data_IF_624921714132
#
_entry.id   IF_624921714132
#
_cell.length_a   1.000
_cell.length_b   1.000
_cell.length_c   1.000
_cell.angle_alpha   90.00
_cell.angle_beta   90.00
_cell.angle_gamma   90.00
#
_symmetry.space_group_name_H-M   'P 1'
#
loop_
_entity.id
_entity.type
_entity.pdbx_description
1 polymer ?
#
# COMPACT_ATOMS: atom_id res chain seq x y z
N UNK A 1 -27.24 -17.65 -6.28
CA UNK A 1 -26.88 -17.70 -5.05
C UNK A 1 -24.96 -17.80 -4.70
N UNK A 2 -25.03 -16.72 -3.32
CA UNK A 2 -24.16 -16.93 -2.78
C UNK A 2 -22.85 -15.75 -3.12
N UNK A 3 -22.98 -15.08 -3.54
CA UNK A 3 -21.69 -13.51 -3.62
C UNK A 3 -20.99 -14.53 -2.59
N UNK A 4 -19.82 -15.15 -2.74
CA UNK A 4 -18.66 -14.95 -1.26
C UNK A 4 -18.33 -13.68 -1.32
N UNK A 5 -18.55 -13.05 -0.45
CA UNK A 5 -18.54 -11.42 0.20
C UNK A 5 -16.72 -12.07 0.87
N UNK A 6 -16.19 -11.45 0.13
CA UNK A 6 -14.31 -11.73 0.00
C UNK A 6 -14.57 -10.69 2.02
N UNK A 7 -14.43 -11.07 2.70
CA UNK A 7 -14.28 -10.55 4.19
C UNK A 7 -13.05 -9.47 3.95
N UNK A 8 -13.24 -8.12 3.79
CA UNK A 8 -12.40 -7.00 3.48
C UNK A 8 -11.31 -7.29 4.40
N UNK A 9 -10.03 -7.44 4.13
CA UNK A 9 -8.94 -7.65 5.47
C UNK A 9 -8.67 -6.69 5.91
N UNK A 10 -8.61 -6.80 7.43
CA UNK A 10 -8.80 -5.76 8.34
C UNK A 10 -7.42 -6.26 9.46
N UNK A 11 -6.53 -5.55 9.54
CA UNK A 11 -5.46 -6.18 10.59
C UNK A 11 -6.02 -6.15 11.80
N UNK A 12 -5.78 -6.77 13.16
CA UNK A 12 -6.03 -7.35 14.43
C UNK A 12 -5.17 -5.94 15.10
N UNK A 13 -5.77 -5.03 16.39
CA UNK A 13 -4.97 -4.32 16.83
C UNK A 13 -3.76 -4.98 17.68
N UNK A 14 -3.46 -6.19 18.03
CA UNK A 14 -1.90 -6.66 18.00
C UNK A 14 -1.29 -6.65 16.67
N UNK A 15 -1.50 -6.91 15.47
CA UNK A 15 -0.75 -6.75 14.46
C UNK A 15 -0.71 -5.25 14.20
N UNK A 16 -1.64 -4.24 14.58
CA UNK A 16 -1.46 -2.55 14.43
C UNK A 16 -0.10 -2.34 14.99
N UNK A 17 -0.07 -2.69 16.40
CA UNK A 17 0.85 -2.18 17.47
C UNK A 17 2.15 -2.72 17.58
N UNK A 18 2.19 -4.17 17.35
CA UNK A 18 3.38 -5.21 16.98
C UNK A 18 3.94 -5.04 16.01
N UNK A 19 3.50 -4.80 14.60
CA UNK A 19 3.93 -4.93 13.42
C UNK A 19 3.56 -3.47 12.74
N UNK A 20 2.71 -3.12 12.43
CA UNK A 20 2.29 -1.82 11.69
C UNK A 20 2.88 -1.01 11.81
N UNK A 21 2.06 -0.19 12.81
CA UNK A 21 3.14 0.92 13.48
C UNK A 21 4.31 0.78 13.80
N UNK A 22 5.36 -0.23 14.06
CA UNK A 22 6.70 -0.10 14.27
C UNK A 22 7.47 -0.21 12.84
N UNK A 23 7.17 -1.00 11.80
CA UNK A 23 7.64 -1.05 10.25
C UNK A 23 7.44 0.24 9.89
N UNK A 24 6.13 0.95 10.28
CA UNK A 24 5.77 1.95 9.07
C UNK A 24 6.67 3.41 9.97
N UNK A 25 7.46 3.09 11.17
CA UNK A 25 7.83 4.46 11.76
C UNK A 25 8.66 4.65 11.09
N UNK A 26 9.89 3.43 10.28
CA UNK A 26 11.15 4.09 9.45
C UNK A 26 10.94 4.26 8.17
N UNK A 27 10.05 4.00 7.78
CA UNK A 27 9.63 4.97 6.54
C UNK A 27 8.99 5.98 6.58
N UNK A 28 8.15 6.18 7.82
CA UNK A 28 7.09 7.26 8.13
C UNK A 28 8.91 8.48 8.24
N UNK A 29 9.71 8.34 8.80
CA UNK A 29 10.65 9.18 8.79
C UNK A 29 11.62 9.68 7.78
N UNK A 30 11.71 8.31 6.91
CA UNK A 30 12.45 8.91 5.39
C UNK A 30 11.59 9.50 4.68
N UNK A 31 9.76 9.29 4.63
CA UNK A 31 9.23 10.41 4.07
C UNK A 31 9.04 11.80 4.74
N UNK A 32 8.87 11.79 6.20
CA UNK A 32 9.51 13.15 6.55
C UNK A 32 10.72 13.70 6.09
N UNK A 33 11.66 13.23 5.37
CA UNK A 33 13.13 13.74 4.90
C UNK A 33 13.12 14.47 3.71
N UNK A 34 12.51 13.75 3.06
CA UNK A 34 11.73 13.65 1.62
C UNK A 34 11.03 15.02 0.83
N UNK A 35 10.06 15.02 2.51
CA UNK A 35 9.22 15.94 2.62
C UNK A 35 9.96 17.73 2.33
N UNK A 36 10.95 17.53 3.84
CA UNK A 36 11.61 18.49 3.92
C UNK A 36 12.59 18.93 3.03
N UNK A 37 13.33 17.95 2.15
CA UNK A 37 14.44 18.18 0.99
C UNK A 37 13.27 18.75 -0.17
N UNK A 38 12.69 17.92 -0.67
CA UNK A 38 11.14 18.57 -1.62
C UNK A 38 10.85 19.66 -1.75
N UNK A 39 10.72 19.99 -0.28
CA UNK A 39 9.27 21.14 0.21
C UNK A 39 8.24 20.86 -0.24
N UNK A 40 8.17 19.01 -0.23
CA UNK A 40 6.58 19.08 -0.93
C UNK A 40 5.90 18.73 0.79
N UNK A 41 4.51 18.97 0.42
CA UNK A 41 3.30 19.07 1.40
C UNK A 41 3.00 17.63 1.83
N UNK A 42 2.66 17.48 2.98
CA UNK A 42 2.41 15.84 3.64
C UNK A 42 1.12 15.17 2.74
N UNK A 43 -0.02 16.18 2.10
CA UNK A 43 -0.88 15.31 1.33
C UNK A 43 -0.43 15.06 -0.06
N UNK A 44 1.07 15.35 -0.30
CA UNK A 44 1.36 14.91 -1.96
C UNK A 44 1.82 13.13 -1.72
N UNK A 45 2.47 13.38 -0.66
CA UNK A 45 2.84 11.79 0.17
C UNK A 45 2.16 10.89 -0.02
N UNK A 46 0.84 11.35 0.43
CA UNK A 46 -0.42 10.53 0.74
C UNK A 46 -1.08 10.06 -0.72
N UNK A 47 -0.84 11.08 -1.64
CA UNK A 47 -1.15 10.77 -3.21
C UNK A 47 -0.39 9.47 -3.83
N UNK A 48 1.14 10.07 -3.91
CA UNK A 48 2.20 8.97 -4.03
C UNK A 48 1.84 7.48 -3.77
N UNK A 49 1.86 7.67 -2.05
CA UNK A 49 1.13 6.17 -1.75
C UNK A 49 -0.11 5.48 -2.27
N UNK A 50 -0.87 6.18 -2.51
CA UNK A 50 -2.13 5.46 -3.35
C UNK A 50 -1.74 5.36 -4.74
N UNK A 51 -0.90 6.01 -4.90
CA UNK A 51 -0.67 5.59 -6.69
C UNK A 51 0.32 4.40 -6.71
N UNK A 52 1.11 3.88 -5.75
CA UNK A 52 1.84 2.80 -5.46
C UNK A 52 1.23 1.80 -5.25
N UNK A 53 0.03 1.79 -4.21
CA UNK A 53 -0.78 0.93 -4.07
C UNK A 53 -1.58 0.63 -5.08
N UNK A 54 -2.11 1.77 -6.12
CA UNK A 54 -3.18 1.17 -7.30
C UNK A 54 -2.35 0.32 -8.23
N UNK A 55 -0.75 0.45 -8.11
CA UNK A 55 -0.14 0.43 -9.40
C UNK A 55 0.23 -1.33 -8.33
N UNK A 56 0.27 -1.59 -7.38
CA UNK A 56 0.46 -2.92 -6.89
C UNK A 56 -0.97 -3.85 -7.11
N UNK A 57 -2.02 -3.41 -7.28
CA UNK A 57 -3.28 -3.98 -7.37
C UNK A 57 -3.23 -4.29 -9.03
N UNK A 58 -2.96 -3.10 -10.10
CA UNK A 58 -2.54 -3.45 -11.13
C UNK A 58 -1.68 -4.37 -11.31
N UNK A 59 -0.75 -3.88 -11.32
CA UNK A 59 0.22 -5.37 -11.34
C UNK A 59 -0.28 -6.57 -11.00
N UNK A 60 -0.89 -7.30 -9.68
CA UNK A 60 -1.47 -7.99 -9.40
C UNK A 60 -2.75 -9.21 -10.42
N UNK A 61 -3.29 -7.75 -11.08
CA UNK A 61 -4.13 -8.54 -11.83
C UNK A 61 -3.27 -9.23 -13.28
N UNK A 62 -2.34 -8.58 -13.61
CA UNK A 62 -1.30 -9.02 -15.33
C UNK A 62 -0.68 -9.98 -15.01
N UNK A 63 -0.26 -10.42 -13.87
CA UNK A 63 0.02 -11.87 -13.45
C UNK A 63 -0.53 -12.72 -13.30
N UNK A 64 -1.73 -12.92 -13.46
CA UNK A 64 -2.62 -13.81 -13.76
C UNK A 64 -2.93 -14.27 -14.93
N UNK A 65 -2.76 -13.00 -16.14
CA UNK A 65 -3.15 -13.52 -17.50
C UNK A 65 -2.13 -14.09 -18.14
N UNK A 66 -1.84 -14.87 -17.51
CA UNK A 66 -0.89 -16.48 -18.74
C UNK A 66 -0.67 -16.01 -20.07
N UNK A 67 0.54 -15.72 -19.82
CA UNK A 67 1.36 -15.87 -21.50
C UNK A 67 1.08 -17.48 -21.84
N UNK A 68 -0.43 -17.74 -21.99
CA UNK A 68 -0.53 -18.53 -23.20
C UNK A 68 -0.07 -18.33 -24.91
N UNK A 69 0.88 -17.81 -25.05
CA UNK A 69 1.16 -17.22 -26.42
C UNK A 69 1.42 -18.68 -27.67
N UNK A 70 0.56 -18.91 -28.47
CA UNK A 70 0.19 -19.66 -29.40
C UNK A 70 1.76 -20.19 -29.91
#
# INVERSE_FOLDING_TARGET
MTEKRETKWSPTEDQIDKIIIPAMQGTAQQYAKYASELQCPPAFIALMLRDIADTFEENAITSEKGCDCC
#
